data_IF_789557599740
#
_entry.id   IF_789557599740
#
_cell.length_a   1.000
_cell.length_b   1.000
_cell.length_c   1.000
_cell.angle_alpha   90.00
_cell.angle_beta   90.00
_cell.angle_gamma   90.00
#
_symmetry.space_group_name_H-M   'P 1'
#
loop_
_entity.id
_entity.type
_entity.pdbx_description
1 polymer ?
#
# COMPACT_ATOMS: atom_id res chain seq x y z
N UNK A 1 11.81 -28.91 0.96
CA UNK A 1 11.66 -28.31 2.16
C UNK A 1 11.58 -27.20 1.84
N UNK A 2 12.09 -25.99 1.95
CA UNK A 2 12.24 -24.41 2.18
C UNK A 2 11.88 -23.98 0.42
N UNK A 3 11.68 -24.76 -0.86
CA UNK A 3 11.58 -24.10 -1.17
C UNK A 3 9.89 -24.25 -1.60
N UNK A 4 8.99 -25.04 -0.68
CA UNK A 4 7.88 -25.12 -1.13
C UNK A 4 7.06 -24.39 0.49
N UNK A 5 7.84 -23.74 1.35
CA UNK A 5 7.44 -23.01 2.46
C UNK A 5 7.63 -21.70 1.81
N UNK A 6 8.56 -21.52 0.72
CA UNK A 6 8.87 -20.02 -0.02
C UNK A 6 7.41 -19.67 -1.00
N UNK A 7 7.05 -20.53 -1.06
CA UNK A 7 5.95 -20.54 -2.47
C UNK A 7 4.72 -20.34 -1.64
N UNK A 8 4.46 -21.23 -0.42
CA UNK A 8 3.34 -21.03 0.56
C UNK A 8 3.61 -19.44 0.84
N UNK A 9 4.73 -19.12 1.64
CA UNK A 9 4.52 -17.61 1.49
C UNK A 9 4.49 -16.60 0.92
N UNK A 10 4.85 -17.11 -0.06
CA UNK A 10 4.70 -15.98 -1.46
C UNK A 10 3.11 -15.81 -1.62
N UNK A 11 2.51 -17.24 -1.55
CA UNK A 11 1.12 -17.04 -2.38
C UNK A 11 0.42 -16.43 -0.71
N UNK A 12 0.49 -16.65 0.54
CA UNK A 12 0.08 -15.94 1.79
C UNK A 12 0.39 -14.67 1.39
N UNK A 13 1.15 -14.11 0.86
CA UNK A 13 1.21 -12.27 1.21
C UNK A 13 0.63 -12.31 0.06
N UNK A 14 0.62 -12.75 -1.23
CA UNK A 14 0.02 -12.97 -2.26
C UNK A 14 -1.69 -12.43 -1.79
N UNK A 15 -2.34 -13.30 -1.10
CA UNK A 15 -3.95 -13.04 -0.42
C UNK A 15 -3.77 -11.70 0.58
N UNK A 16 -2.42 -11.43 1.09
CA UNK A 16 -2.67 -10.18 1.95
C UNK A 16 -2.78 -9.00 1.29
N UNK A 17 -2.04 -8.87 0.16
CA UNK A 17 -1.91 -7.83 -1.02
C UNK A 17 -3.41 -7.94 -0.79
N UNK A 18 -3.99 -8.66 -1.69
CA UNK A 18 -5.36 -8.88 -1.77
C UNK A 18 -6.37 -8.08 -0.58
N UNK A 19 -5.97 -8.31 0.44
CA UNK A 19 -6.88 -7.82 1.93
C UNK A 19 -6.37 -6.37 1.91
N UNK A 20 -5.70 -5.95 1.31
CA UNK A 20 -5.05 -4.59 1.29
C UNK A 20 -5.53 -3.31 0.76
N UNK A 21 -4.41 -2.73 -0.47
CA UNK A 21 -4.66 -1.66 -0.96
C UNK A 21 -5.50 -2.14 -2.64
N UNK A 22 -5.50 -3.59 -3.03
CA UNK A 22 -6.35 -4.22 -4.09
C UNK A 22 -7.96 -3.96 -3.85
N UNK A 23 -8.34 -4.32 -2.55
CA UNK A 23 -9.57 -4.45 -2.69
C UNK A 23 -10.07 -3.14 -2.18
N UNK A 24 -9.37 -1.88 -2.02
CA UNK A 24 -9.50 -0.61 -1.39
C UNK A 24 -10.24 0.26 -2.54
N UNK A 25 -9.75 -0.41 -3.53
CA UNK A 25 -9.53 0.22 -4.93
C UNK A 25 -11.44 0.39 -5.72
N UNK A 26 -12.31 -0.33 -4.64
CA UNK A 26 -13.62 -0.54 -4.97
C UNK A 26 -14.14 0.26 -3.96
N UNK A 27 -13.52 0.66 -2.81
CA UNK A 27 -14.05 1.61 -1.61
C UNK A 27 -14.63 2.99 -1.72
N UNK A 28 -14.35 3.57 -2.79
CA UNK A 28 -15.20 4.70 -3.08
C UNK A 28 -16.70 4.41 -3.66
N UNK A 29 -16.47 3.59 -5.09
CA UNK A 29 -17.79 3.09 -5.26
C UNK A 29 -18.77 2.56 -4.77
N UNK A 30 -18.35 1.88 -3.31
CA UNK A 30 -19.25 1.16 -2.33
C UNK A 30 -19.52 2.19 -1.80
N UNK A 31 -18.56 2.84 -1.11
CA UNK A 31 -18.97 4.22 -0.39
C UNK A 31 -19.43 5.27 -0.55
N UNK A 32 -19.90 4.98 -1.96
CA UNK A 32 -20.81 5.99 -2.69
C UNK A 32 -22.27 5.20 -2.89
N UNK A 33 -22.43 4.37 -2.14
CA UNK A 33 -23.79 3.65 -1.48
C UNK A 33 -24.05 3.28 -3.43
N UNK A 34 -23.06 2.71 -4.83
CA UNK A 34 -23.91 2.74 -6.07
C UNK A 34 -23.74 1.01 -6.38
N UNK A 35 -22.93 0.31 -5.59
CA UNK A 35 -22.68 -1.23 -6.02
C UNK A 35 -22.89 -1.59 -4.36
N UNK A 36 -23.02 -3.29 -4.09
CA UNK A 36 -23.35 -4.06 -3.26
C UNK A 36 -21.65 -4.47 -2.75
N UNK A 37 -21.93 -4.77 -1.69
CA UNK A 37 -20.52 -4.82 -1.09
C UNK A 37 -19.50 -6.40 -1.64
N UNK A 38 -20.70 -7.39 -2.22
CA UNK A 38 -20.52 -8.51 -2.22
C UNK A 38 -20.27 -8.78 -3.96
N UNK A 39 -21.15 -7.60 -4.70
CA UNK A 39 -20.56 -7.17 -6.43
C UNK A 39 -19.24 -6.77 -6.21
N UNK A 40 -18.92 -5.59 -5.32
CA UNK A 40 -17.98 -4.88 -5.13
C UNK A 40 -16.67 -5.35 -5.25
N UNK A 41 -16.46 -6.60 -4.01
CA UNK A 41 -15.38 -7.54 -4.02
C UNK A 41 -15.05 -8.47 -5.20
N UNK A 42 -16.28 -9.12 -5.95
CA UNK A 42 -16.09 -10.18 -7.07
C UNK A 42 -15.34 -9.11 -8.64
N UNK A 43 -15.99 -8.23 -8.96
CA UNK A 43 -15.97 -7.28 -9.88
C UNK A 43 -14.43 -6.88 -9.40
N UNK A 44 -13.91 -6.47 -8.75
CA UNK A 44 -12.46 -6.50 -8.17
C UNK A 44 -11.65 -7.43 -7.82
N UNK A 45 -12.07 -8.25 -7.57
CA UNK A 45 -11.29 -9.91 -7.93
C UNK A 45 -10.86 -10.19 -9.41
N UNK A 46 -11.76 -10.04 -9.73
CA UNK A 46 -11.47 -10.31 -11.68
C UNK A 46 -10.71 -9.15 -12.27
N UNK A 47 -10.51 -7.56 -12.00
CA UNK A 47 -10.07 -7.20 -11.98
C UNK A 47 -9.02 -7.15 -11.77
N UNK A 48 -8.57 -7.68 -10.84
CA UNK A 48 -6.84 -6.95 -10.33
C UNK A 48 -6.37 -8.53 -10.52
N UNK A 49 -6.94 -9.56 -10.80
CA UNK A 49 -6.68 -10.74 -11.72
C UNK A 49 -6.07 -10.57 -13.19
N UNK A 50 -6.44 -10.34 -13.94
CA UNK A 50 -7.19 -9.12 -15.17
C UNK A 50 -5.22 -8.59 -15.25
N UNK A 51 -5.43 -7.95 -13.96
CA UNK A 51 -4.35 -6.95 -13.64
C UNK A 51 -3.10 -7.25 -14.25
N UNK A 52 -2.49 -8.20 -13.15
CA UNK A 52 -1.71 -9.48 -13.13
C UNK A 52 -1.22 -9.67 -13.52
N UNK A 53 -2.28 -10.40 -14.54
CA UNK A 53 -2.39 -11.51 -15.48
C UNK A 53 -1.81 -10.57 -16.90
N UNK A 54 -2.21 -9.82 -17.39
CA UNK A 54 -2.15 -8.68 -18.53
C UNK A 54 -0.74 -8.36 -18.37
N UNK A 55 -0.33 -7.35 -17.23
CA UNK A 55 0.46 -6.14 -17.40
C UNK A 55 1.85 -6.46 -15.33
N UNK A 56 1.53 -7.33 -15.19
CA UNK A 56 2.34 -7.79 -14.07
C UNK A 56 3.52 -8.24 -14.59
N UNK A 57 3.89 -8.25 -15.72
CA UNK A 57 5.68 -9.02 -16.16
C UNK A 57 6.74 -7.61 -15.72
N UNK A 58 6.27 -6.24 -15.80
CA UNK A 58 7.61 -5.46 -15.24
C UNK A 58 8.10 -5.14 -14.54
N UNK A 59 6.72 -5.35 -13.64
CA UNK A 59 7.39 -5.00 -12.06
C UNK A 59 7.53 -6.15 -11.01
N UNK A 60 7.29 -7.48 -11.51
CA UNK A 60 8.06 -8.86 -11.65
C UNK A 60 9.46 -9.00 -11.54
N UNK A 61 9.75 -8.48 -12.42
CA UNK A 61 11.16 -8.66 -13.57
C UNK A 61 11.87 -6.91 -12.41
N UNK A 62 11.71 -6.19 -12.36
CA UNK A 62 12.03 -5.10 -11.19
C UNK A 62 12.46 -5.24 -9.98
N UNK A 63 10.93 -5.96 -9.42
CA UNK A 63 11.29 -6.96 -8.08
C UNK A 63 12.13 -7.99 -7.85
N UNK A 64 12.39 -9.18 -8.45
CA UNK A 64 13.26 -9.88 -8.74
C UNK A 64 14.35 -9.80 -9.44
N UNK A 65 14.98 -9.04 -10.11
CA UNK A 65 16.10 -8.87 -10.62
C UNK A 65 17.03 -7.42 -10.56
N UNK A 66 15.76 -6.29 -10.17
CA UNK A 66 16.11 -4.86 -10.64
C UNK A 66 16.44 -4.22 -9.04
N UNK A 67 16.53 -4.63 -8.20
CA UNK A 67 16.79 -3.87 -6.65
C UNK A 67 18.54 -4.70 -6.51
N UNK A 68 18.05 -6.05 -6.58
CA UNK A 68 19.56 -7.17 -6.88
C UNK A 68 19.60 -7.82 -7.35
N UNK A 69 20.93 -8.42 -8.15
CA UNK A 69 21.04 -9.54 -8.76
C UNK A 69 19.86 -10.60 -8.13
N UNK A 70 19.89 -11.33 -9.38
CA UNK A 70 18.70 -12.74 -9.19
C UNK A 70 19.95 -13.83 -8.44
N UNK A 71 21.08 -13.67 -8.28
CA UNK A 71 22.13 -14.42 -7.70
C UNK A 71 22.05 -14.22 -6.03
N UNK A 72 21.76 -13.34 -5.63
CA UNK A 72 21.43 -12.71 -4.26
C UNK A 72 20.20 -13.78 -3.67
N UNK A 73 19.25 -14.28 -4.82
CA UNK A 73 18.48 -14.64 -4.26
C UNK A 73 18.72 -16.05 -4.43
N UNK A 74 19.06 -16.70 -3.19
CA UNK A 74 19.04 -18.08 -2.76
C UNK A 74 17.44 -18.49 -2.54
N UNK A 75 17.37 -19.92 -2.50
CA UNK A 75 15.44 -20.18 -1.72
C UNK A 75 15.29 -19.86 -0.60
N UNK A 76 16.32 -20.14 0.15
CA UNK A 76 16.07 -19.34 2.09
C UNK A 76 16.06 -17.66 2.16
N UNK A 77 16.81 -17.18 1.31
CA UNK A 77 17.00 -15.84 0.76
C UNK A 77 15.50 -15.28 0.47
N UNK A 78 15.23 -15.64 -0.46
CA UNK A 78 13.85 -15.58 -0.99
C UNK A 78 12.57 -15.90 -0.05
N UNK A 79 12.55 -17.16 0.90
CA UNK A 79 11.54 -17.57 1.78
C UNK A 79 11.65 -15.96 3.59
N UNK A 80 13.06 -15.50 3.63
CA UNK A 80 12.82 -14.73 4.34
C UNK A 80 12.41 -13.23 4.07
N UNK A 81 12.65 -12.71 2.67
CA UNK A 81 12.18 -11.51 2.17
C UNK A 81 11.11 -11.65 2.04
N UNK A 82 10.12 -12.46 1.83
CA UNK A 82 8.63 -13.12 1.45
C UNK A 82 7.96 -13.12 3.16
N UNK A 83 8.44 -13.98 3.94
CA UNK A 83 8.38 -14.11 5.35
C UNK A 83 8.33 -12.02 5.99
N UNK A 84 9.58 -11.54 5.70
CA UNK A 84 9.24 -10.53 6.68
C UNK A 84 8.21 -9.47 5.79
N UNK A 85 8.43 -9.46 4.18
CA UNK A 85 7.20 -8.55 3.78
C UNK A 85 5.85 -8.55 4.50
N UNK A 86 5.70 -10.20 4.12
CA UNK A 86 4.30 -11.10 4.53
C UNK A 86 4.15 -10.61 6.05
N UNK A 87 4.54 -10.92 7.19
CA UNK A 87 4.55 -10.24 8.43
C UNK A 87 4.64 -9.16 8.84
N UNK A 88 4.63 -8.15 8.22
CA UNK A 88 4.59 -6.67 8.20
C UNK A 88 3.36 -6.49 7.61
N UNK A 89 3.33 -6.73 6.42
CA UNK A 89 1.60 -6.11 6.08
C UNK A 89 0.56 -7.09 6.53
N UNK A 90 0.20 -8.22 7.30
CA UNK A 90 -0.41 -9.18 7.84
C UNK A 90 -1.00 -8.08 9.23
N UNK A 91 0.07 -7.85 9.47
CA UNK A 91 0.38 -7.27 11.07
C UNK A 91 -0.79 -6.16 10.53
N UNK A 92 -0.08 -5.24 9.74
CA UNK A 92 -1.05 -3.91 9.09
C UNK A 92 -2.80 -4.01 9.02
N UNK A 93 -2.57 -5.44 8.13
CA UNK A 93 -3.84 -5.63 7.77
C UNK A 93 -5.09 -5.89 9.39
N UNK A 94 -4.47 -6.57 10.20
CA UNK A 94 -5.00 -6.88 11.31
C UNK A 94 -5.47 -5.48 12.05
N UNK A 95 -4.25 -4.56 11.95
CA UNK A 95 -4.92 -3.84 13.17
C UNK A 95 -5.51 -2.60 11.86
N UNK A 96 -6.01 -3.03 10.93
CA UNK A 96 -6.69 -2.10 9.82
C UNK A 96 -5.77 -0.74 9.59
N UNK A 97 -4.62 -0.86 9.64
CA UNK A 97 -3.69 0.40 9.05
C UNK A 97 -3.19 -0.10 7.43
N UNK A 98 -3.55 0.61 6.87
CA UNK A 98 -3.80 0.93 4.84
C UNK A 98 -1.68 1.23 4.60
N UNK A 99 -0.98 0.31 4.65
CA UNK A 99 0.22 0.06 4.54
C UNK A 99 0.27 0.03 3.23
N UNK A 100 1.37 0.33 2.56
CA UNK A 100 1.86 0.32 1.32
C UNK A 100 2.55 -0.93 1.09
N UNK A 101 2.46 -1.80 0.11
CA UNK A 101 2.78 -3.06 0.02
C UNK A 101 4.03 -3.31 -0.49
N UNK A 102 4.24 -2.30 -1.86
CA UNK A 102 5.34 -2.44 -2.51
C UNK A 102 6.42 -1.62 -1.83
N UNK A 103 6.33 -0.89 -0.76
CA UNK A 103 7.05 -0.27 0.04
C UNK A 103 7.80 -1.22 0.70
N UNK A 104 7.13 -1.88 1.54
CA UNK A 104 7.56 -3.38 2.49
C UNK A 104 8.38 -4.36 1.73
N UNK A 105 7.86 -4.79 0.39
CA UNK A 105 8.44 -6.04 -0.46
C UNK A 105 9.66 -5.40 -0.65
N UNK A 106 9.71 -3.58 -1.60
CA UNK A 106 10.71 -3.90 -1.74
C UNK A 106 12.22 -3.42 -0.90
N UNK A 107 11.58 -2.79 0.60
CA UNK A 107 11.85 -2.79 1.84
C UNK A 107 12.92 -4.04 2.07
N UNK A 108 11.97 -5.64 2.20
CA UNK A 108 12.41 -6.69 2.50
C UNK A 108 14.02 -6.68 1.52
N UNK A 109 13.50 -6.59 0.07
CA UNK A 109 14.02 -6.88 -0.65
C UNK A 109 15.83 -6.48 -0.42
N UNK A 110 16.02 -5.01 -0.32
CA UNK A 110 16.63 -4.09 0.12
C UNK A 110 17.39 -4.75 1.52
N UNK A 111 17.16 -5.32 2.37
CA UNK A 111 17.71 -5.75 3.16
C UNK A 111 18.12 -6.63 2.99
N UNK A 112 17.59 -7.82 2.00
CA UNK A 112 18.73 -9.14 1.38
C UNK A 112 20.30 -8.02 0.83
N UNK A 113 19.93 -7.17 0.09
CA UNK A 113 20.65 -6.52 -0.78
C UNK A 113 22.02 -6.11 0.62
N UNK A 114 21.46 -5.50 1.36
CA UNK A 114 22.74 -5.10 2.07
C UNK A 114 23.55 -6.03 2.87
N UNK A 115 22.84 -6.96 3.21
CA UNK A 115 23.72 -8.16 3.67
C UNK A 115 24.82 -8.16 2.76
N UNK A 116 24.36 -8.69 1.62
CA UNK A 116 25.51 -8.60 -0.05
C UNK A 116 26.22 -7.81 -0.50
N UNK A 117 26.03 -6.61 0.05
CA UNK A 117 26.36 -5.02 -1.06
C UNK A 117 25.99 -5.44 -2.17
N UNK A 118 25.27 -5.80 -2.50
CA UNK A 118 24.49 -6.33 -4.08
C UNK A 118 23.27 -5.36 -4.50
N UNK A 119 23.44 -4.05 -3.55
CA UNK A 119 22.36 -3.19 -3.98
C UNK A 119 22.77 -2.47 -5.26
N UNK A 120 21.41 -2.39 -6.20
CA UNK A 120 21.45 -1.61 -7.23
C UNK A 120 21.03 -0.20 -7.20
N UNK A 121 21.80 0.30 -6.63
CA UNK A 121 21.42 2.06 -5.85
C UNK A 121 20.66 3.08 -6.35
N UNK A 122 21.10 3.25 -8.17
CA UNK A 122 20.83 4.26 -9.36
C UNK A 122 18.69 3.15 -9.39
N UNK A 123 18.86 2.38 -8.71
CA UNK A 123 17.81 1.39 -9.44
C UNK A 123 16.84 2.01 -8.17
N UNK A 124 17.50 1.77 -6.88
CA UNK A 124 16.73 2.41 -6.13
C UNK A 124 16.08 3.38 -5.51
N UNK A 125 17.31 4.02 -5.78
CA UNK A 125 16.82 5.80 -5.95
C UNK A 125 15.78 6.36 -6.67
N UNK A 126 15.55 5.57 -8.03
CA UNK A 126 14.68 5.78 -9.19
C UNK A 126 13.47 4.93 -8.56
N UNK A 127 12.91 4.30 -7.95
CA UNK A 127 12.21 3.64 -7.40
C UNK A 127 11.55 4.74 -6.22
N UNK A 128 12.92 5.24 -5.10
CA UNK A 128 12.24 6.05 -3.79
C UNK A 128 11.80 7.47 -4.41
N UNK A 129 12.52 8.14 -5.60
CA UNK A 129 12.15 9.53 -6.10
C UNK A 129 10.42 8.87 -6.92
N UNK A 130 10.31 7.96 -7.62
CA UNK A 130 8.60 7.64 -7.86
C UNK A 130 7.48 7.68 -6.67
N UNK A 131 8.09 7.06 -5.55
CA UNK A 131 7.51 7.21 -4.13
C UNK A 131 7.24 8.30 -3.64
N UNK A 132 8.14 9.65 -3.67
CA UNK A 132 7.72 10.41 -3.87
C UNK A 132 6.81 11.64 -4.80
N UNK A 133 6.87 11.50 -5.85
CA UNK A 133 6.51 11.80 -7.05
C UNK A 133 5.18 11.71 -7.24
N UNK A 134 4.87 10.19 -7.17
CA UNK A 134 3.52 10.09 -7.60
C UNK A 134 2.15 10.40 -6.23
N UNK A 135 2.79 10.46 -5.12
CA UNK A 135 1.73 10.77 -4.57
C UNK A 135 1.17 12.23 -4.29
N UNK A 136 2.67 13.03 -5.02
CA UNK A 136 2.61 14.40 -4.63
C UNK A 136 1.70 14.90 -6.06
N UNK A 137 1.74 14.01 -7.63
CA UNK A 137 1.23 14.27 -8.50
C UNK A 137 0.07 14.05 -8.40
N UNK A 138 -0.48 12.88 -7.34
CA UNK A 138 -2.03 12.74 -7.70
C UNK A 138 -2.74 13.61 -6.39
N UNK A 139 -1.85 14.17 -5.66
CA UNK A 139 -2.63 15.31 -5.02
C UNK A 139 -2.32 16.21 -5.58
N UNK A 140 -2.09 16.83 -6.38
CA UNK A 140 -1.98 17.88 -7.24
C UNK A 140 -3.42 17.97 -8.33
N UNK A 141 -2.85 16.66 -8.97
CA UNK A 141 -3.94 16.16 -9.60
C UNK A 141 -5.40 16.61 -9.26
N UNK A 142 -5.72 15.78 -8.50
CA UNK A 142 -7.12 16.43 -7.47
C UNK A 142 -7.28 17.49 -7.12
N UNK A 143 -6.54 18.06 -6.68
CA UNK A 143 -6.65 19.78 -6.48
C UNK A 143 -7.09 20.48 -7.67
N UNK A 144 -6.39 20.49 -8.78
CA UNK A 144 -6.72 21.25 -10.49
C UNK A 144 -7.74 20.39 -10.79
N UNK A 145 -8.02 19.13 -10.44
CA UNK A 145 -9.77 18.48 -10.76
C UNK A 145 -11.16 19.27 -10.24
N UNK A 146 -10.39 19.00 -9.07
CA UNK A 146 -11.62 19.58 -7.75
C UNK A 146 -12.20 20.75 -8.33
N UNK A 147 -10.51 21.91 -8.20
CA UNK A 147 -11.32 22.95 -8.77
C UNK A 147 -12.25 23.47 -9.60
N UNK A 148 -11.66 22.50 -10.80
CA UNK A 148 -12.48 22.73 -12.46
C UNK A 148 -13.43 22.21 -12.28
N UNK A 149 -14.16 21.16 -11.27
CA UNK A 149 -15.45 20.28 -11.05
C UNK A 149 -16.27 21.51 -10.66
N UNK A 150 -15.88 22.21 -9.34
CA UNK A 150 -16.48 23.14 -8.86
C UNK A 150 -16.74 24.63 -9.89
N UNK A 151 -16.40 24.59 -11.42
CA UNK A 151 -16.36 25.68 -12.12
C UNK A 151 -18.27 25.72 -11.81
N UNK A 152 -19.01 27.04 -12.61
CA UNK A 152 -20.41 27.28 -12.77
C UNK A 152 -20.89 26.15 -13.76
N UNK A 153 -19.92 25.98 -14.93
CA UNK A 153 -20.27 25.38 -15.76
C UNK A 153 -20.47 23.95 -15.75
N UNK A 154 -19.19 23.25 -14.76
CA UNK A 154 -19.56 22.02 -14.79
C UNK A 154 -20.57 21.53 -13.47
N UNK A 155 -20.62 22.45 -12.64
CA UNK A 155 -21.86 22.20 -11.60
C UNK A 155 -22.90 22.21 -12.33
N UNK A 156 -23.58 22.89 -13.19
CA UNK A 156 -24.46 23.00 -14.31
C UNK A 156 -25.02 21.40 -15.03
N UNK A 157 -23.84 21.08 -15.41
CA UNK A 157 -23.80 19.54 -15.46
C UNK A 157 -23.88 18.36 -15.50
N UNK A 158 -23.21 18.57 -13.21
CA UNK A 158 -23.75 17.67 -13.08
C UNK A 158 -24.58 17.46 -11.81
N UNK A 159 -25.12 18.46 -12.33
CA UNK A 159 -27.01 18.88 -11.41
C UNK A 159 -28.21 18.55 -12.84
N UNK A 160 -27.43 18.18 -13.71
CA UNK A 160 -28.69 17.78 -14.66
C UNK A 160 -29.05 15.85 -14.48
N UNK A 161 -30.58 15.66 -14.71
CA UNK A 161 -30.83 14.92 -14.28
C UNK A 161 -30.25 13.18 -14.37
N UNK A 162 -29.70 12.96 -15.65
CA UNK A 162 -28.99 11.72 -16.28
C UNK A 162 -27.30 11.97 -15.46
N UNK A 163 -27.25 12.95 -15.24
CA UNK A 163 -25.67 12.93 -14.64
C UNK A 163 -25.43 11.72 -13.32
N UNK A 164 -26.04 11.79 -12.09
CA UNK A 164 -26.30 10.62 -11.58
C UNK A 164 -25.86 9.51 -11.56
N UNK A 165 -26.99 8.82 -12.46
CA UNK A 165 -26.51 7.61 -13.30
C UNK A 165 -25.45 7.26 -14.11
N UNK A 166 -25.20 8.42 -14.06
CA UNK A 166 -23.88 8.47 -15.57
C UNK A 166 -22.78 8.20 -14.70
N UNK A 167 -22.41 9.21 -13.89
CA UNK A 167 -21.44 9.38 -12.29
C UNK A 167 -21.28 8.03 -11.82
N UNK A 168 -22.33 7.62 -11.05
CA UNK A 168 -22.55 6.12 -10.82
C UNK A 168 -21.87 4.97 -11.69
N UNK A 169 -22.43 4.77 -12.48
CA UNK A 169 -21.44 3.83 -13.52
C UNK A 169 -19.96 4.29 -14.18
N UNK A 170 -19.47 5.19 -14.16
CA UNK A 170 -18.32 5.82 -13.68
C UNK A 170 -17.25 5.56 -13.24
N UNK A 171 -17.76 5.89 -11.77
CA UNK A 171 -17.38 5.68 -10.41
C UNK A 171 -16.61 4.29 -10.50
N UNK A 172 -17.89 3.54 -10.83
CA UNK A 172 -17.81 1.68 -10.70
C UNK A 172 -16.61 1.36 -11.56
N UNK A 173 -16.95 1.78 -12.85
CA UNK A 173 -15.60 1.69 -13.76
C UNK A 173 -13.86 1.90 -13.39
N UNK A 174 -14.31 3.72 -12.76
CA UNK A 174 -12.74 4.16 -12.29
C UNK A 174 -12.60 2.90 -10.95
N UNK A 175 -12.92 2.30 -9.98
CA UNK A 175 -12.95 1.84 -9.03
C UNK A 175 -11.93 0.17 -9.99
N UNK A 176 -12.92 -0.25 -10.97
CA UNK A 176 -12.35 -1.22 -11.28
C UNK A 176 -11.00 -1.16 -12.22
N UNK A 177 -10.50 -0.19 -12.98
CA UNK A 177 -9.46 0.49 -13.44
C UNK A 177 -8.65 0.52 -12.51
N UNK A 178 -8.61 0.87 -11.37
CA UNK A 178 -7.95 0.89 -10.01
C UNK A 178 -7.36 -0.42 -9.82
N UNK A 179 -8.45 -1.33 -9.73
CA UNK A 179 -8.42 -2.25 -8.95
C UNK A 179 -7.58 -3.17 -9.99
N UNK A 180 -7.55 -3.33 -11.28
CA UNK A 180 -6.99 -3.79 -12.44
C UNK A 180 -4.79 -3.49 -12.30
N UNK A 181 -4.87 -1.40 -12.36
CA UNK A 181 -3.74 -1.29 -12.00
C UNK A 181 -3.25 -1.61 -10.69
N UNK A 182 -3.73 -2.28 -9.51
CA UNK A 182 -3.46 -2.32 -8.64
C UNK A 182 -3.13 -4.13 -8.47
N UNK A 183 -3.49 -4.92 -9.64
CA UNK A 183 -3.48 -6.15 -9.97
C UNK A 183 -1.92 -5.59 -10.87
N UNK A 184 -1.63 -5.07 -11.62
CA UNK A 184 -0.89 -5.13 -12.57
C UNK A 184 1.01 -4.34 -11.36
N UNK A 185 0.64 -3.38 -10.44
CA UNK A 185 1.76 -3.38 -10.01
C UNK A 185 2.32 -4.28 -8.66
N UNK A 186 1.15 -5.18 -7.73
CA UNK A 186 1.05 -5.36 -6.63
C UNK A 186 1.73 -6.79 -6.38
N UNK A 187 1.24 -7.64 -7.86
CA UNK A 187 1.34 -9.16 -7.72
C UNK A 187 3.43 -9.29 -7.66
N UNK A 188 3.70 -8.10 -8.40
CA UNK A 188 5.32 -8.58 -7.97
C UNK A 188 5.77 -8.27 -6.70
N UNK A 189 5.12 -7.97 -5.74
CA UNK A 189 5.60 -8.00 -4.61
C UNK A 189 5.54 -9.08 -3.62
N UNK A 190 4.76 -10.28 -4.05
CA UNK A 190 5.08 -11.62 -3.35
C UNK A 190 5.27 -12.76 -4.66
N UNK A 191 5.65 -12.22 -5.88
CA UNK A 191 5.75 -13.18 -6.75
C UNK A 191 7.48 -13.03 -7.40
N UNK A 192 7.88 -11.57 -7.36
CA UNK A 192 9.39 -11.17 -7.88
C UNK A 192 10.35 -11.71 -7.14
N UNK A 193 10.46 -12.29 -5.78
CA UNK A 193 11.16 -13.11 -4.85
C UNK A 193 11.15 -14.00 -5.23
N UNK A 194 10.14 -15.12 -5.33
CA UNK A 194 10.32 -16.20 -5.92
C UNK A 194 10.81 -16.66 -7.47
N UNK A 195 10.30 -15.67 -8.41
CA UNK A 195 10.94 -15.62 -10.01
C UNK A 195 12.57 -15.54 -9.98
N UNK A 196 13.06 -14.22 -8.65
CA UNK A 196 14.38 -13.84 -9.09
C UNK A 196 15.12 -14.72 -8.45
N UNK A 197 14.51 -16.00 -7.19
CA UNK A 197 15.41 -17.25 -6.72
C UNK A 197 15.09 -18.26 -7.93
N UNK A 198 14.47 -18.20 -9.21
CA UNK A 198 14.27 -19.38 -10.29
C UNK A 198 13.23 -20.80 -9.38
N UNK A 199 12.67 -20.20 -8.29
CA UNK A 199 11.28 -20.92 -7.89
C UNK A 199 10.32 -21.01 -8.87
N UNK A 200 9.98 -20.78 -9.32
CA UNK A 200 9.03 -20.04 -10.30
C UNK A 200 9.29 -19.34 -11.44
N UNK A 201 9.07 -19.61 -12.93
CA UNK A 201 8.66 -19.18 -14.43
C UNK A 201 7.96 -17.97 -13.93
N UNK A 202 8.29 -16.76 -14.60
CA UNK A 202 7.35 -15.34 -14.53
C UNK A 202 5.89 -15.83 -14.60
N UNK A 203 5.96 -16.09 -16.06
CA UNK A 203 4.27 -16.75 -16.53
C UNK A 203 3.38 -16.92 -15.45
N UNK A 204 4.05 -18.34 -14.58
CA UNK A 204 3.68 -19.16 -13.71
C UNK A 204 3.21 -18.51 -12.25
N UNK A 205 4.35 -17.81 -12.29
CA UNK A 205 4.14 -16.87 -10.90
C UNK A 205 3.25 -15.43 -10.28
N UNK A 206 3.40 -15.42 -12.23
CA UNK A 206 2.11 -14.41 -12.47
C UNK A 206 0.56 -14.66 -12.14
N UNK A 207 0.59 -15.93 -12.78
CA UNK A 207 -1.22 -16.72 -12.83
C UNK A 207 -1.59 -16.95 -11.21
N UNK A 208 -0.82 -17.24 -10.71
CA UNK A 208 -1.07 -17.96 -8.93
C UNK A 208 -0.47 -16.96 -8.23
N UNK A 209 0.28 -15.92 -8.35
CA UNK A 209 -0.10 -14.91 -7.70
C UNK A 209 -1.16 -14.16 -7.71
N UNK A 210 -1.72 -13.92 -9.18
CA UNK A 210 -2.81 -12.95 -9.12
C UNK A 210 -3.97 -13.84 -8.79
N UNK A 211 -4.29 -14.43 -9.06
CA UNK A 211 -5.05 -16.10 -8.18
C UNK A 211 -5.30 -15.85 -6.88
N UNK A 212 -4.23 -15.36 -6.42
CA UNK A 212 -3.84 -15.89 -4.86
C UNK A 212 -4.23 -14.11 -4.34
N UNK A 213 -3.70 -13.63 -4.63
CA UNK A 213 -4.66 -11.61 -4.30
C UNK A 213 -5.91 -11.06 -4.65
N UNK A 214 -6.25 -12.11 -5.85
CA UNK A 214 -7.74 -12.17 -5.92
C UNK A 214 -8.71 -12.96 -5.21
N UNK A 215 -8.13 -14.14 -4.70
CA UNK A 215 -8.99 -14.61 -3.39
C UNK A 215 -9.08 -14.01 -2.43
N UNK A 216 -7.27 -13.32 -1.66
CA UNK A 216 -7.26 -12.52 -0.77
C UNK A 216 -8.36 -11.40 -1.10
N UNK A 217 -8.85 -10.47 -2.59
CA UNK A 217 -9.45 -9.53 -2.42
C UNK A 217 -10.78 -10.22 -1.64
N UNK A 218 -11.70 -11.78 -2.08
CA UNK A 218 -12.33 -11.89 -1.39
C UNK A 218 -12.38 -12.13 -0.34
N UNK A 219 -11.62 -12.34 0.75
CA UNK A 219 -11.79 -13.67 1.87
C UNK A 219 -11.32 -12.00 2.77
N UNK A 220 -10.37 -11.52 2.62
CA UNK A 220 -9.70 -10.62 3.32
C UNK A 220 -10.15 -8.91 3.35
N UNK A 221 -10.52 -8.57 2.25
CA UNK A 221 -10.60 -7.38 1.60
C UNK A 221 -12.07 -6.86 1.81
N UNK A 222 -12.95 -7.08 3.01
CA UNK A 222 -14.57 -6.76 3.44
C UNK A 222 -13.99 -5.80 4.61
N UNK A 223 -13.15 -5.68 5.00
CA UNK A 223 -12.55 -4.68 6.24
C UNK A 223 -11.98 -3.12 5.43
N UNK A 224 -11.24 -3.80 4.91
CA UNK A 224 -10.28 -2.37 3.66
C UNK A 224 -11.48 -1.68 3.06
N UNK A 225 -12.18 -2.33 2.10
CA UNK A 225 -13.31 -2.09 1.65
C UNK A 225 -14.44 -0.54 2.31
N UNK A 226 -14.81 -1.35 3.61
CA UNK A 226 -15.63 -0.81 4.29
C UNK A 226 -14.76 0.42 5.24
N UNK A 227 -13.40 0.58 5.35
CA UNK A 227 -12.70 1.58 5.45
C UNK A 227 -12.02 3.20 5.22
N UNK A 228 -11.84 2.20 3.62
CA UNK A 228 -11.32 3.41 2.74
C UNK A 228 -12.46 4.77 2.48
N UNK A 229 -11.58 5.76 2.61
CA UNK A 229 -12.35 7.45 1.92
C UNK A 229 -13.18 8.03 3.09
N UNK A 230 -14.24 7.31 4.09
CA UNK A 230 -14.92 8.20 4.99
C UNK A 230 -14.29 8.53 5.97
N UNK A 231 -13.01 8.69 6.51
CA UNK A 231 -12.32 8.89 7.72
C UNK A 231 -11.93 9.58 7.33
N UNK A 232 -11.23 10.28 5.95
CA UNK A 232 -10.52 11.17 5.63
C UNK A 232 -11.43 12.56 5.27
N UNK A 233 -12.42 12.42 3.90
CA UNK A 233 -13.49 13.54 3.74
C UNK A 233 -14.87 12.87 3.38
N UNK A 234 -15.30 13.81 2.90
CA UNK A 234 -17.15 13.65 2.31
C UNK A 234 -16.32 13.42 0.81
N UNK A 235 -16.61 12.23 0.14
CA UNK A 235 -16.40 12.52 -1.11
C UNK A 235 -17.93 12.01 -2.35
N UNK A 236 -17.99 13.22 -3.50
CA UNK A 236 -18.92 13.15 -3.77
C UNK A 236 -18.93 12.18 -4.95
N UNK A 237 -19.47 11.73 -6.03
CA UNK A 237 -19.37 10.92 -7.47
C UNK A 237 -18.41 11.10 -8.18
N UNK A 238 -18.55 12.59 -8.81
CA UNK A 238 -17.60 13.17 -9.63
C UNK A 238 -16.10 13.11 -8.54
N UNK A 239 -16.04 13.60 -7.74
CA UNK A 239 -14.51 13.85 -6.77
C UNK A 239 -14.05 12.13 -6.97
N UNK A 240 -14.92 10.84 -6.43
CA UNK A 240 -14.96 9.68 -6.73
C UNK A 240 -14.14 9.24 -8.17
N UNK A 241 -14.39 9.41 -9.16
CA UNK A 241 -14.15 9.33 -10.63
C UNK A 241 -12.73 10.21 -10.75
N UNK A 242 -12.37 11.00 -10.17
CA UNK A 242 -11.33 11.64 -10.11
C UNK A 242 -10.59 10.60 -9.36
N UNK A 243 -10.52 10.33 -7.88
CA UNK A 243 -9.89 9.97 -7.03
C UNK A 243 -9.00 8.92 -7.79
N UNK A 244 -10.11 7.80 -8.06
CA UNK A 244 -9.83 6.79 -9.09
C UNK A 244 -9.26 6.63 -10.49
N UNK A 245 -9.65 7.22 -10.86
CA UNK A 245 -9.20 7.79 -12.47
C UNK A 245 -7.54 8.29 -12.16
N UNK A 246 -7.22 9.30 -11.21
CA UNK A 246 -6.14 9.38 -11.31
C UNK A 246 -5.04 7.95 -10.53
N UNK A 247 -5.35 7.63 -9.32
CA UNK A 247 -4.72 6.40 -8.49
C UNK A 247 -4.06 5.05 -9.71
N UNK A 248 -5.78 4.77 -10.76
CA UNK A 248 -4.96 4.19 -11.83
C UNK A 248 -4.12 4.18 -12.84
N UNK A 249 -4.63 5.71 -13.52
CA UNK A 249 -3.57 6.11 -14.28
C UNK A 249 -2.34 6.22 -14.16
N UNK A 250 -1.67 6.77 -12.88
CA UNK A 250 -0.51 6.94 -12.45
C UNK A 250 0.09 5.59 -12.26
N UNK A 251 -0.39 4.55 -11.69
CA UNK A 251 0.14 3.46 -11.01
C UNK A 251 0.22 2.53 -12.42
N UNK A 252 -0.83 2.68 -13.38
CA UNK A 252 -0.51 1.67 -14.48
C UNK A 252 0.42 2.25 -15.23
N UNK A 253 0.65 3.43 -15.40
CA UNK A 253 1.98 4.34 -16.23
C UNK A 253 3.45 3.88 -15.42
N UNK A 254 3.48 4.01 -13.89
CA UNK A 254 3.93 3.74 -13.47
C UNK A 254 4.46 1.63 -13.77
N UNK A 255 3.84 0.85 -13.97
CA UNK A 255 3.93 -0.52 -13.94
C UNK A 255 3.80 -0.78 -15.37
N UNK A 256 3.81 -0.17 -16.34
CA UNK A 256 4.57 -0.28 -17.63
C UNK A 256 5.69 -0.12 -17.67
N UNK A 257 6.25 0.96 -16.89
CA UNK A 257 7.78 1.05 -16.81
C UNK A 257 8.64 0.20 -15.74
N UNK A 258 7.74 -0.70 -14.82
CA UNK A 258 7.66 -1.45 -14.04
C UNK A 258 8.68 -1.74 -12.87
N UNK A 259 7.61 0.04 -12.52
CA UNK A 259 8.27 0.55 -11.16
C UNK A 259 7.62 0.32 -10.07
N UNK A 260 7.37 -0.73 -9.14
CA UNK A 260 6.50 -0.80 -8.12
C UNK A 260 7.03 0.69 -7.36
N UNK A 261 5.11 1.15 -7.18
CA UNK A 261 4.30 2.22 -6.86
C UNK A 261 3.80 2.13 -5.77
N UNK A 262 3.67 2.95 -4.77
CA UNK A 262 2.71 3.07 -2.96
C UNK A 262 1.34 3.65 -3.43
N UNK A 263 0.16 2.66 -4.51
CA UNK A 263 -1.44 2.51 -4.83
C UNK A 263 -1.53 3.03 -3.44
N UNK A 264 -1.74 2.53 -2.46
CA UNK A 264 -2.56 3.16 -1.12
C UNK A 264 -2.05 5.09 -0.98
N UNK A 265 -0.79 5.18 -1.28
CA UNK A 265 -0.34 6.58 -0.60
C UNK A 265 -0.90 7.68 -1.85
N UNK A 266 -0.99 7.32 -3.54
CA UNK A 266 -1.33 7.74 -4.31
C UNK A 266 -2.59 7.90 -4.32
N UNK A 267 -3.61 6.91 -3.99
CA UNK A 267 -4.79 7.05 -3.54
C UNK A 267 -5.26 7.79 -2.57
N UNK A 268 -4.84 7.88 -1.52
CA UNK A 268 -4.91 8.52 0.15
C UNK A 268 -4.72 10.01 -0.39
N UNK A 269 -3.61 10.46 -0.95
CA UNK A 269 -3.00 12.01 -1.72
C UNK A 269 -3.96 12.37 -2.36
N UNK A 270 -4.50 12.17 -3.26
CA UNK A 270 -5.65 12.33 -3.92
C UNK A 270 -6.96 12.71 -3.28
N UNK A 271 -7.51 11.86 -2.20
CA UNK A 271 -8.53 12.25 -1.42
C UNK A 271 -7.90 13.82 0.06
N UNK A 272 -6.75 13.56 0.43
CA UNK A 272 -6.30 14.89 0.67
C UNK A 272 -6.59 15.55 0.10
N UNK A 273 -6.04 15.71 -1.48
CA UNK A 273 -6.22 17.12 -2.42
C UNK A 273 -7.57 17.53 -2.70
N UNK A 274 -8.01 16.34 -2.94
CA UNK A 274 -9.69 17.07 -2.70
C UNK A 274 -10.54 17.57 -1.36
N UNK A 275 -9.89 16.80 -0.48
CA UNK A 275 -10.22 17.47 1.59
C UNK A 275 -9.66 18.57 1.08
N UNK A 276 -8.37 19.18 0.81
CA UNK A 276 -7.89 20.31 0.86
C UNK A 276 -8.52 21.87 -0.11
N UNK A 277 -9.24 21.07 -1.19
CA UNK A 277 -9.39 22.43 -1.87
C UNK A 277 -10.86 22.41 -1.25
N UNK A 278 -11.77 21.56 -0.08
CA UNK A 278 -12.82 21.52 0.20
C UNK A 278 -12.83 22.12 1.72
N UNK A 279 -12.17 22.10 2.56
CA UNK A 279 -12.21 22.32 3.59
C UNK A 279 -10.35 23.21 4.09
N UNK A 280 -9.62 23.52 2.88
CA UNK A 280 -8.42 24.17 3.33
C UNK A 280 -7.58 23.18 3.89
N UNK A 281 -6.27 23.97 4.79
CA UNK A 281 -5.64 23.16 5.23
C UNK A 281 -5.91 22.69 6.47
N UNK A 282 -7.13 22.70 7.19
CA UNK A 282 -7.37 21.77 8.32
C UNK A 282 -7.38 20.05 8.24
N UNK A 283 -7.63 19.73 6.58
CA UNK A 283 -7.53 18.40 6.15
C UNK A 283 -6.35 17.61 6.66
N UNK A 284 -5.13 18.32 6.55
CA UNK A 284 -3.54 18.34 6.76
C UNK A 284 -3.34 17.60 8.21
N UNK A 285 -3.87 18.56 9.03
CA UNK A 285 -4.26 18.47 10.72
C UNK A 285 -5.05 16.98 11.61
N UNK A 286 -5.50 16.60 10.40
CA UNK A 286 -6.52 15.13 10.95
C UNK A 286 -5.65 14.31 11.63
N UNK A 287 -5.89 13.71 12.89
CA UNK A 287 -4.75 12.82 13.00
C UNK A 287 -4.43 11.57 12.40
N UNK A 288 -5.74 11.44 11.97
CA UNK A 288 -5.67 9.88 10.68
C UNK A 288 -4.51 10.39 9.50
N UNK A 289 -4.29 11.30 8.94
CA UNK A 289 -3.34 12.17 7.93
C UNK A 289 -2.14 12.05 8.55
N UNK A 290 -1.67 12.49 9.79
CA UNK A 290 -0.41 12.15 10.57
C UNK A 290 -0.17 10.97 11.04
N UNK A 291 -1.19 10.06 11.03
CA UNK A 291 -1.16 8.30 11.35
C UNK A 291 -0.29 7.75 10.04
N UNK A 292 -1.04 7.84 8.55
CA UNK A 292 -0.61 7.37 7.75
C UNK A 292 0.43 7.85 7.32
N UNK A 293 1.16 9.17 7.13
CA UNK A 293 2.63 9.61 7.01
C UNK A 293 2.92 8.93 7.60
N UNK A 294 3.27 8.84 9.34
CA UNK A 294 4.48 8.21 9.69
C UNK A 294 4.32 6.72 9.21
N UNK A 295 3.28 6.02 8.95
CA UNK A 295 3.31 4.19 8.86
C UNK A 295 3.89 4.48 7.39
N UNK A 296 3.79 5.33 6.80
CA UNK A 296 4.15 5.63 4.84
C UNK A 296 5.95 5.36 5.17
N UNK A 297 6.18 6.28 6.86
CA UNK A 297 8.35 6.11 6.51
C UNK A 297 8.04 4.67 7.48
N UNK A 298 7.88 4.64 8.13
CA UNK A 298 8.00 3.87 9.23
C UNK A 298 7.83 2.07 8.15
N UNK A 299 6.75 1.51 7.66
CA UNK A 299 6.69 0.48 7.10
C UNK A 299 7.82 -0.13 6.40
N UNK A 300 8.31 0.52 5.73
CA UNK A 300 9.28 -0.17 4.86
C UNK A 300 10.98 -0.20 5.60
N UNK A 301 11.09 0.59 6.15
CA UNK A 301 11.90 0.14 6.96
C UNK A 301 12.27 -0.87 8.07
N UNK A 302 10.66 -0.82 8.35
CA UNK A 302 10.72 -2.05 9.22
C UNK A 302 10.87 -3.51 8.63
N UNK A 303 10.32 -3.63 7.48
CA UNK A 303 10.53 -4.76 6.55
C UNK A 303 12.02 -5.20 6.47
N UNK A 304 12.85 -3.93 5.97
CA UNK A 304 14.11 -3.98 5.52
C UNK A 304 14.87 -4.60 7.47
N UNK A 305 14.76 -3.79 7.96
CA UNK A 305 15.22 -4.60 9.07
C UNK A 305 15.06 -5.75 9.40
N UNK A 306 13.70 -5.95 9.78
CA UNK A 306 13.30 -7.43 9.83
C UNK A 306 14.06 -8.55 8.69
N UNK A 307 14.45 -8.27 7.31
CA UNK A 307 14.67 -9.21 6.17
C UNK A 307 16.32 -9.51 6.38
N UNK A 308 16.49 -7.86 6.85
CA UNK A 308 18.10 -8.01 7.25
C UNK A 308 18.45 -9.11 8.53
N UNK A 309 17.72 -8.52 9.22
CA UNK A 309 18.32 -9.03 10.58
C UNK A 309 18.01 -10.80 10.76
N UNK A 310 17.45 -11.32 10.12
CA UNK A 310 16.33 -13.02 10.12
C UNK A 310 17.48 -13.35 9.00
N UNK A 311 17.90 -12.68 7.69
CA UNK A 311 18.71 -13.25 7.21
C UNK A 311 20.55 -13.75 7.99
N UNK A 312 20.56 -12.57 8.39
CA UNK A 312 22.31 -12.21 9.87
C UNK A 312 21.73 -13.40 10.26
N UNK A 313 20.99 -13.60 11.05
CA UNK A 313 20.45 -14.96 11.61
C UNK A 313 20.63 -16.26 11.52
N UNK A 314 19.50 -16.27 10.43
CA UNK A 314 19.30 -17.96 10.14
C UNK A 314 20.47 -18.19 8.93
N UNK A 315 21.31 -16.99 7.84
CA UNK A 315 22.15 -17.72 6.71
C UNK A 315 23.74 -17.45 7.52
N UNK A 316 23.79 -16.23 7.64
CA UNK A 316 24.72 -15.65 8.08
C UNK A 316 25.31 -16.19 9.19
N UNK A 317 24.34 -16.82 10.26
CA UNK A 317 24.51 -17.13 11.67
C UNK A 317 25.34 -15.78 12.52
N UNK A 318 25.19 -14.49 12.40
CA UNK A 318 25.68 -13.60 12.84
C UNK A 318 24.41 -13.41 13.93
N UNK A 319 24.92 -12.94 15.39
CA UNK A 319 23.90 -12.77 16.15
C UNK A 319 23.59 -10.96 16.60
N UNK A 320 24.80 -10.31 16.35
CA UNK A 320 24.74 -9.16 16.65
C UNK A 320 23.70 -7.81 16.41
N UNK A 321 22.90 -8.39 15.01
CA UNK A 321 21.91 -7.51 14.67
C UNK A 321 20.86 -7.94 15.55
N UNK A 322 20.62 -8.68 15.96
CA UNK A 322 19.38 -8.99 17.06
C UNK A 322 19.70 -8.04 18.65
N UNK A 323 20.99 -8.11 18.77
CA UNK A 323 21.40 -7.50 20.27
C UNK A 323 20.83 -6.45 19.82
N UNK A 324 21.60 -5.75 18.43
CA UNK A 324 21.30 -4.49 18.43
C UNK A 324 19.88 -3.90 18.09
N UNK A 325 19.27 -5.10 17.42
CA UNK A 325 17.70 -4.43 17.39
C UNK A 325 17.00 -4.52 18.52
N UNK A 326 16.96 -5.45 19.30
CA UNK A 326 16.28 -5.51 21.11
C UNK A 326 16.81 -4.38 21.82
N UNK A 327 18.11 -3.92 22.07
CA UNK A 327 18.60 -2.65 22.56
C UNK A 327 17.76 -1.59 22.03
N UNK A 328 18.29 -1.15 20.70
CA UNK A 328 17.00 -0.11 19.93
C UNK A 328 15.26 -0.64 20.63
N UNK A 329 15.24 -1.31 20.24
CA UNK A 329 13.39 -1.77 20.97
C UNK A 329 13.01 -1.42 22.27
N UNK A 330 13.99 -1.89 23.17
CA UNK A 330 14.08 -1.43 25.02
C UNK A 330 14.47 0.00 25.06
N UNK A 331 15.46 0.74 24.05
CA UNK A 331 15.62 1.89 24.20
C UNK A 331 14.52 2.80 23.74
N UNK A 332 13.59 2.61 22.94
CA UNK A 332 12.49 3.14 22.43
C UNK A 332 11.16 2.79 23.47
N UNK A 333 11.20 1.97 23.72
CA UNK A 333 9.69 1.43 24.85
C UNK A 333 10.21 2.01 26.28
N UNK A 334 11.36 2.03 26.37
CA UNK A 334 11.93 3.10 27.67
C UNK A 334 11.67 4.61 27.63
N UNK A 335 11.75 5.06 26.67
CA UNK A 335 11.61 6.18 26.02
C UNK A 335 10.37 6.87 26.05
N UNK A 336 9.60 5.98 25.84
CA UNK A 336 8.16 5.76 25.54
C UNK A 336 7.27 5.96 26.78
N UNK A 337 7.40 4.98 27.68
CA UNK A 337 7.34 4.65 28.64
C UNK A 337 7.37 5.41 30.09
N UNK A 338 8.42 6.64 29.96
CA UNK A 338 8.88 7.47 30.32
C UNK A 338 8.24 8.84 29.50
N UNK A 339 7.97 8.91 28.89
CA UNK A 339 7.29 9.77 27.87
C UNK A 339 5.55 9.79 28.63
N UNK A 340 5.18 8.53 29.01
CA UNK A 340 3.76 8.44 29.07
C UNK A 340 3.30 8.52 30.53
N UNK A 341 4.26 8.45 31.11
CA UNK A 341 4.40 9.03 32.51
C UNK A 341 4.76 10.52 33.00
N UNK A 342 4.71 11.07 31.90
CA UNK A 342 4.98 12.61 32.59
C UNK A 342 4.09 12.97 32.00
N UNK A 343 2.61 13.28 31.63
CA UNK A 343 1.14 13.55 31.95
C UNK A 343 0.63 13.98 33.08
N UNK A 344 1.12 15.15 33.61
CA UNK A 344 0.43 15.65 35.18
C UNK A 344 -0.97 15.57 35.04
N UNK A 345 -1.66 14.41 36.04
CA UNK A 345 -2.67 15.15 36.57
C UNK A 345 -2.63 16.10 37.77
N UNK A 346 -2.91 17.14 37.31
CA UNK A 346 -2.99 18.58 38.40
C UNK A 346 -4.41 18.26 38.02
N UNK A 347 -5.29 17.87 38.88
CA UNK A 347 -6.26 18.22 39.92
C UNK A 347 -6.09 19.58 40.57
N UNK A 348 -6.35 20.45 40.09
CA UNK A 348 -6.56 22.32 40.86
C UNK A 348 -7.91 21.43 41.49
N UNK A 349 -7.66 20.99 42.46
CA UNK A 349 -8.38 21.20 43.65
C UNK A 349 -8.43 22.69 44.06
N UNK A 350 -9.83 23.61 43.57
CA UNK A 350 -9.81 25.23 44.44
C UNK A 350 -10.05 24.75 45.53
N UNK A 351 -9.21 24.90 46.56
CA UNK A 351 -9.69 25.32 48.17
C UNK A 351 -10.71 26.46 47.81
N UNK A 352 -11.94 26.23 48.41
CA UNK A 352 -12.79 27.32 48.95
C UNK A 352 -12.12 27.30 50.78
N UNK A 353 -11.70 28.30 50.93
CA UNK A 353 -11.59 28.86 51.94
C UNK A 353 -10.92 30.13 52.44
N UNK A 354 -10.85 31.87 52.04
CA UNK A 354 -10.87 32.52 52.73
C UNK A 354 -11.63 33.80 51.97
N UNK A 355 -12.78 34.35 52.16
CA UNK A 355 -13.05 35.12 52.56
C UNK A 355 -14.83 35.24 53.54
#
# INVERSE_FOLDING_TARGET
>A
MIMFMAIIIGLFFAMNIGGSGAAASMGIAYGSNVISKWLALLLCSIAVFLGAWLGGGEVVKTIGSGIVPSSTFSTPIALIVLASAASSLFLANIFGIPLSTSEVAVGSVIGAGIVYQSIFISNVLWIMLFWLITPLLAFVIAIIATTFLKSKYIKRVMLAPKAIPFLSVLVIFMGLFEAFSAGMNNVANAIGPLVGSGILSKEFGIFWGGLFVAIGVLLLGRRVLETNGKKITTIKLEEGCVISGTGASIVTVASLFGIPVPLTQITTSSIIGIGFVNHGKAVLKKGIVVQLLTVWIVSPVLSMLLSYTLIQLFIEKNVYPIIVMVSVLISVFGVWFLLKRQKPIIHLEAEKESN
#
